data_IF_413731952140
#
_entry.id   IF_413731952140
#
_cell.length_a   1.000
_cell.length_b   1.000
_cell.length_c   1.000
_cell.angle_alpha   90.00
_cell.angle_beta   90.00
_cell.angle_gamma   90.00
#
_symmetry.space_group_name_H-M   'P 1'
#
loop_
_entity.id
_entity.type
_entity.pdbx_description
1 polymer ?
#
# COMPACT_ATOMS: atom_id res chain seq x y z
N UNK A 1 7.50 0.41 -18.08
CA UNK A 1 8.91 -0.12 -17.58
C UNK A 1 9.77 -0.07 -18.96
N UNK A 2 9.80 -0.39 -20.25
CA UNK A 2 10.21 0.12 -21.50
C UNK A 2 11.13 1.39 -21.21
N UNK A 3 9.93 3.09 -20.90
CA UNK A 3 10.86 3.87 -20.84
C UNK A 3 11.67 3.76 -19.82
N UNK A 4 11.28 3.44 -18.87
CA UNK A 4 12.12 3.44 -17.63
C UNK A 4 13.30 3.15 -17.89
N UNK A 5 13.46 1.63 -18.21
CA UNK A 5 15.02 1.14 -18.73
C UNK A 5 15.88 2.18 -20.07
N UNK A 6 15.16 2.91 -20.57
CA UNK A 6 15.79 3.54 -21.41
C UNK A 6 16.30 5.02 -21.23
N UNK A 7 15.99 5.40 -19.59
CA UNK A 7 16.30 6.47 -19.26
C UNK A 7 17.20 5.70 -17.61
N UNK A 8 16.64 4.80 -17.42
CA UNK A 8 17.53 4.19 -15.82
C UNK A 8 17.66 3.06 -16.73
N UNK A 9 18.38 3.21 -17.53
CA UNK A 9 19.63 0.87 -17.91
C UNK A 9 20.05 0.36 -16.63
N UNK A 10 19.33 -1.21 -17.10
CA UNK A 10 19.24 -1.88 -15.46
C UNK A 10 21.11 -2.00 -15.35
N UNK A 11 22.11 -1.31 -15.39
CA UNK A 11 23.37 -1.39 -15.54
C UNK A 11 23.93 -2.43 -14.10
N UNK A 12 23.13 -2.12 -13.16
CA UNK A 12 23.32 -3.40 -12.06
C UNK A 12 23.45 -4.66 -12.25
N UNK A 13 22.73 -5.10 -13.18
CA UNK A 13 22.95 -6.79 -13.55
C UNK A 13 24.55 -7.32 -14.59
N UNK A 14 24.70 -5.79 -15.00
CA UNK A 14 26.22 -5.78 -15.75
C UNK A 14 27.89 -5.27 -15.20
N UNK A 15 27.47 -4.64 -14.41
CA UNK A 15 28.62 -3.69 -13.45
C UNK A 15 28.81 -4.40 -11.74
N UNK A 16 28.46 -5.60 -11.73
CA UNK A 16 28.63 -6.12 -11.08
C UNK A 16 28.14 -6.37 -9.18
N UNK A 17 27.67 -5.16 -9.44
CA UNK A 17 26.93 -4.11 -7.92
C UNK A 17 25.90 -5.77 -7.41
N UNK A 18 25.21 -6.24 -8.31
CA UNK A 18 24.50 -7.26 -7.74
C UNK A 18 25.42 -8.42 -6.93
N UNK A 19 26.60 -8.74 -7.28
CA UNK A 19 27.51 -9.72 -6.74
C UNK A 19 27.88 -9.00 -5.02
N UNK A 20 28.08 -7.68 -5.24
CA UNK A 20 28.62 -6.74 -4.40
C UNK A 20 27.86 -6.59 -3.08
N UNK A 21 26.75 -7.00 -3.21
CA UNK A 21 26.05 -7.39 -2.25
C UNK A 21 24.42 -6.92 -2.24
N UNK A 22 24.12 -6.17 -3.23
CA UNK A 22 22.67 -5.39 -3.46
C UNK A 22 21.47 -6.61 -3.37
N UNK A 23 21.79 -8.16 -3.99
CA UNK A 23 21.07 -8.94 -4.01
C UNK A 23 20.73 -9.22 -2.46
N UNK A 24 21.11 -9.13 -1.44
CA UNK A 24 20.53 -9.12 -0.49
C UNK A 24 19.23 -8.45 -0.11
N UNK A 25 19.36 -6.84 0.03
CA UNK A 25 18.69 -5.98 -0.14
C UNK A 25 17.34 -6.41 -1.01
N UNK A 26 17.58 -6.43 -1.69
CA UNK A 26 17.07 -7.13 -3.21
C UNK A 26 15.80 -8.27 -2.82
N UNK A 27 16.78 -9.26 -2.34
CA UNK A 27 16.05 -10.52 -1.66
C UNK A 27 15.15 -10.11 -0.23
N UNK A 28 15.48 -9.29 0.52
CA UNK A 28 14.36 -9.05 1.91
C UNK A 28 13.41 -8.01 1.30
N UNK A 29 13.55 -6.80 0.39
CA UNK A 29 12.84 -6.34 -0.10
C UNK A 29 11.56 -7.01 -0.99
N UNK A 30 12.34 -7.67 -2.01
CA UNK A 30 11.05 -8.41 -2.33
C UNK A 30 10.25 -9.45 -1.64
N UNK A 31 10.97 -10.06 -0.80
CA UNK A 31 10.29 -11.08 -0.20
C UNK A 31 9.52 -10.50 1.03
N UNK A 32 9.75 -8.90 1.51
CA UNK A 32 8.66 -8.62 2.62
C UNK A 32 8.07 -7.28 2.16
N UNK A 33 8.02 -6.85 0.99
CA UNK A 33 7.71 -5.63 0.35
C UNK A 33 6.90 -5.68 -1.13
N UNK A 34 7.16 -7.22 -1.45
CA UNK A 34 6.27 -7.77 -2.13
C UNK A 34 5.22 -8.92 -2.71
N UNK A 35 6.13 -10.49 -1.98
CA UNK A 35 6.21 -11.61 -1.81
C UNK A 35 4.82 -11.51 -0.57
N UNK A 36 5.00 -11.08 0.48
CA UNK A 36 4.10 -11.45 1.72
C UNK A 36 2.66 -10.44 1.85
N UNK A 37 3.03 -9.79 0.98
CA UNK A 37 1.74 -8.27 0.79
C UNK A 37 0.95 -9.09 -0.08
N UNK A 38 1.50 -9.43 -1.03
CA UNK A 38 0.49 -9.97 -2.36
C UNK A 38 0.07 -11.22 -1.91
N UNK A 39 0.40 -12.21 -1.81
CA UNK A 39 -0.06 -13.37 -0.62
C UNK A 39 -1.30 -13.10 0.29
N UNK A 40 -0.76 -12.76 1.06
CA UNK A 40 -1.60 -12.23 2.04
C UNK A 40 -2.88 -11.18 1.82
N UNK A 41 -2.78 -10.08 0.64
CA UNK A 41 -3.99 -9.81 0.19
C UNK A 41 -4.85 -10.85 -0.76
N UNK A 42 -4.17 -11.66 -1.43
CA UNK A 42 -4.28 -12.67 -2.69
C UNK A 42 -5.34 -13.41 -1.88
N UNK A 43 -4.93 -13.82 -0.53
CA UNK A 43 -6.15 -15.26 0.68
C UNK A 43 -6.94 -13.84 0.99
N UNK A 44 -6.67 -13.16 1.78
CA UNK A 44 -7.77 -12.13 2.71
C UNK A 44 -8.78 -11.69 2.12
N UNK A 45 -8.75 -11.08 0.52
CA UNK A 45 -9.70 -10.33 -0.16
C UNK A 45 -10.72 -11.19 -0.42
N UNK A 46 -10.94 -12.43 -0.98
CA UNK A 46 -11.56 -13.43 -0.98
C UNK A 46 -12.30 -13.37 0.45
N UNK A 47 -12.03 -13.80 1.51
CA UNK A 47 -12.52 -14.08 2.69
C UNK A 47 -13.32 -12.85 3.54
N UNK A 48 -12.60 -11.65 3.24
CA UNK A 48 -13.16 -10.40 3.94
C UNK A 48 -14.41 -9.65 3.17
N UNK A 49 -14.43 -10.44 1.89
CA UNK A 49 -15.64 -9.37 0.88
C UNK A 49 -14.65 -8.22 0.16
N UNK A 50 -15.65 -7.59 -1.12
CA UNK A 50 -15.29 -6.81 -1.49
C UNK A 50 -15.11 -5.48 -1.32
N UNK A 51 -15.97 -4.67 -0.13
CA UNK A 51 -15.82 -3.76 0.60
C UNK A 51 -14.67 -3.15 1.24
N UNK A 52 -14.67 -4.40 2.14
CA UNK A 52 -13.30 -4.48 3.28
C UNK A 52 -12.38 -4.37 2.65
N UNK A 53 -11.91 -4.92 0.99
CA UNK A 53 -10.84 -5.83 0.58
C UNK A 53 -10.26 -3.92 -0.09
N UNK A 54 -11.20 -3.04 -0.23
CA UNK A 54 -10.96 -1.63 -0.86
C UNK A 54 -10.87 -1.10 0.58
N UNK A 55 -11.41 -1.03 1.46
CA UNK A 55 -10.68 -0.34 2.88
C UNK A 55 -9.12 -0.97 3.09
N UNK A 56 -8.63 -1.81 3.08
CA UNK A 56 -7.32 -2.19 3.02
C UNK A 56 -6.93 -1.97 2.21
N UNK A 57 -7.04 -2.03 1.02
CA UNK A 57 -5.84 -1.28 0.25
C UNK A 57 -5.79 -0.02 0.08
N UNK A 58 -6.48 0.68 0.32
CA UNK A 58 -6.28 2.29 0.69
C UNK A 58 -5.60 2.52 2.07
N UNK A 59 -5.87 1.74 2.77
CA UNK A 59 -4.90 1.65 4.42
C UNK A 59 -3.50 1.52 4.19
N UNK A 60 -3.23 0.73 3.39
CA UNK A 60 -1.42 0.66 3.25
C UNK A 60 -0.85 2.00 2.84
N UNK A 61 -1.14 2.94 2.26
CA UNK A 61 -0.54 4.12 2.20
C UNK A 61 -0.30 4.60 3.34
N UNK A 62 -1.15 5.09 3.93
CA UNK A 62 -1.19 6.22 5.52
C UNK A 62 -0.13 4.63 6.50
N UNK A 63 -0.31 3.57 6.51
CA UNK A 63 -0.02 2.91 7.37
C UNK A 63 1.22 2.80 6.68
N UNK A 64 2.01 2.90 5.64
CA UNK A 64 3.43 3.08 5.57
C UNK A 64 3.80 4.44 5.71
N UNK A 65 3.12 5.42 5.66
CA UNK A 65 4.02 6.48 6.34
C UNK A 65 3.79 6.73 7.49
N UNK A 66 2.77 6.16 8.26
CA UNK A 66 3.09 5.77 10.00
C UNK A 66 4.30 5.24 10.64
N UNK A 67 4.49 3.91 9.70
CA UNK A 67 5.86 2.88 9.67
C UNK A 67 6.93 4.00 9.30
N UNK A 68 6.68 4.74 8.19
CA UNK A 68 7.80 5.98 7.97
C UNK A 68 8.60 6.72 9.33
N UNK A 69 7.50 7.54 9.47
CA UNK A 69 7.90 8.07 11.01
C UNK A 69 8.36 7.57 12.33
N UNK A 70 7.74 6.19 12.27
CA UNK A 70 7.93 5.41 13.74
C UNK A 70 9.17 4.54 13.51
N UNK A 71 9.80 3.75 12.42
CA UNK A 71 10.55 2.91 12.11
C UNK A 71 11.87 3.73 11.51
N UNK A 72 11.57 5.13 10.76
CA UNK A 72 12.58 5.47 10.02
C UNK A 72 13.20 6.67 11.00
N UNK A 73 12.43 7.40 11.68
CA UNK A 73 12.54 8.38 12.12
C UNK A 73 12.33 9.09 11.61
N UNK A 74 11.93 9.65 10.18
CA UNK A 74 11.88 10.72 9.44
C UNK A 74 11.01 12.02 9.99
N UNK A 75 11.70 12.87 9.94
CA UNK A 75 11.90 14.09 10.22
C UNK A 75 10.38 14.88 9.38
N UNK A 76 9.08 14.51 10.21
CA UNK A 76 7.80 15.05 9.41
C UNK A 76 7.19 16.75 9.70
N UNK A 77 7.34 17.43 9.05
CA UNK A 77 7.23 18.95 9.00
C UNK A 77 5.12 18.72 9.85
N UNK A 78 5.07 19.88 10.43
CA UNK A 78 3.53 20.50 10.50
C UNK A 78 2.89 20.12 9.84
N UNK A 79 2.90 20.56 8.66
CA UNK A 79 2.97 21.19 7.48
C UNK A 79 1.94 19.40 6.53
N UNK A 80 3.51 18.16 6.49
CA UNK A 80 2.77 17.17 6.26
C UNK A 80 1.80 16.42 7.06
N UNK A 81 2.10 16.82 8.18
CA UNK A 81 0.65 15.91 9.38
C UNK A 81 -0.51 16.42 9.09
N UNK A 82 -0.83 17.78 8.77
CA UNK A 82 -2.49 17.82 8.20
C UNK A 82 -2.48 17.54 7.18
N UNK A 83 -1.51 17.53 5.71
CA UNK A 83 -1.39 16.83 4.67
C UNK A 83 -1.71 14.90 5.04
N UNK A 84 -1.64 14.05 5.99
CA UNK A 84 -1.93 13.11 6.28
C UNK A 84 -2.96 13.09 7.15
N UNK A 85 -3.35 13.92 7.48
CA UNK A 85 -5.16 14.11 8.18
C UNK A 85 -5.84 13.77 6.99
N UNK A 86 -5.93 14.58 5.94
CA UNK A 86 -6.48 15.37 4.73
C UNK A 86 -6.57 14.44 3.86
N UNK A 87 -5.36 13.15 3.62
CA UNK A 87 -5.64 12.01 3.23
C UNK A 87 -6.57 11.18 3.73
N UNK A 88 -6.49 11.33 5.04
CA UNK A 88 -7.37 9.94 5.42
C UNK A 88 -8.22 10.03 5.86
N UNK A 89 -8.39 11.37 5.96
CA UNK A 89 -9.95 11.78 5.44
C UNK A 89 -10.95 11.82 4.37
N UNK A 90 -10.10 11.77 3.53
CA UNK A 90 -9.97 11.72 2.19
C UNK A 90 -10.64 10.23 1.87
N UNK A 91 -9.67 8.87 2.40
CA UNK A 91 -10.12 7.92 2.23
C UNK A 91 -11.23 7.91 3.01
N UNK A 92 -11.35 7.89 4.10
CA UNK A 92 -12.61 7.48 5.06
C UNK A 92 -13.87 7.88 4.43
N UNK A 93 -13.92 9.42 4.02
CA UNK A 93 -15.30 9.50 3.34
C UNK A 93 -15.83 8.78 2.68
N UNK A 94 -15.43 8.37 1.64
CA UNK A 94 -15.85 7.39 0.21
C UNK A 94 -16.48 6.51 0.84
N UNK A 95 -15.49 5.59 1.12
CA UNK A 95 -15.66 4.20 2.16
C UNK A 95 -16.59 4.62 3.20
N UNK A 96 -16.86 5.04 3.99
CA UNK A 96 -18.33 5.48 4.91
C UNK A 96 -19.60 5.24 4.41
N UNK A 97 -19.74 6.31 3.06
CA UNK A 97 -20.97 6.59 2.34
C UNK A 97 -20.88 4.88 1.17
N UNK A 98 -20.16 4.39 1.09
CA UNK A 98 -20.09 2.85 0.36
C UNK A 98 -20.37 1.82 1.20
N UNK A 99 -20.13 1.90 2.48
CA UNK A 99 -20.64 0.85 3.10
C UNK A 99 -21.66 1.05 3.95
N UNK A 100 -22.16 2.48 3.68
CA UNK A 100 -23.90 2.71 4.52
C UNK A 100 -24.74 2.19 2.94
N UNK A 101 -24.50 2.55 2.05
CA UNK A 101 -25.56 1.94 0.94
C UNK A 101 -25.17 0.32 0.94
N UNK A 102 -24.30 -0.05 1.00
CA UNK A 102 -24.53 -1.71 0.90
C UNK A 102 -25.42 -1.74 2.31
N UNK A 103 -25.13 -1.59 3.25
CA UNK A 103 -26.59 -1.53 4.16
C UNK A 103 -27.46 -1.39 4.21
N UNK A 104 -28.03 -0.18 3.23
CA UNK A 104 -28.76 -0.10 3.14
C UNK A 104 -30.13 -0.58 1.88
N UNK A 105 -29.02 -1.09 0.97
CA UNK A 105 -29.79 -2.32 -0.04
C UNK A 105 -30.07 -3.44 0.63
N UNK A 106 -29.27 -4.02 1.69
CA UNK A 106 -29.61 -5.62 1.71
C UNK A 106 -30.84 -5.29 3.13
N UNK A 107 -30.64 -4.51 3.61
CA UNK A 107 -32.43 -3.76 4.14
C UNK A 107 -33.65 -3.67 3.43
N UNK A 108 -33.42 -4.02 2.20
CA UNK A 108 -34.69 -3.54 1.41
C UNK A 108 -35.05 -5.05 0.57
N UNK A 109 -33.86 -5.56 0.76
CA UNK A 109 -34.35 -7.36 -0.66
C UNK A 109 -34.49 -7.82 1.21
N UNK A 110 -34.45 -7.52 1.91
CA UNK A 110 -34.97 -8.86 3.18
C UNK A 110 -36.39 -8.30 3.48
N UNK A 111 -37.19 -7.29 3.06
CA UNK A 111 -38.36 -7.19 3.33
C UNK A 111 -39.49 -7.06 2.12
#
# INVERSE_FOLDING_TARGET
TLIVCLFFPPTFLTDGALQAGLWKYAFFLGLFGVVVPVICFSIGVPKVGTGLSTILGAAELPTAIIASITLVHEVVTFMQWIGIIFILIGIFIPQLLTARKERKQNRVHSA
#
